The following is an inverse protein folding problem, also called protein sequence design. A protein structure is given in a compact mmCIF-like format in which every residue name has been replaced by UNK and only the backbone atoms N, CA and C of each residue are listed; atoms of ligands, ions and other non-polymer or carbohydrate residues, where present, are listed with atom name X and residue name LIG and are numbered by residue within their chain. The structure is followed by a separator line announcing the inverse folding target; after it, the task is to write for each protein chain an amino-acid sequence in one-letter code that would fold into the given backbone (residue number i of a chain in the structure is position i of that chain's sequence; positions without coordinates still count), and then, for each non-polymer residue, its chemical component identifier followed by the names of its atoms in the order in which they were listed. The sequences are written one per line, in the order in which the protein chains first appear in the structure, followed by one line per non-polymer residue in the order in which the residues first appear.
data_IF_635066107669
#
_entry.id   IF_635066107669
#
_cell.length_a   1.000
_cell.length_b   1.000
_cell.length_c   1.000
_cell.angle_alpha   90.00
_cell.angle_beta   90.00
_cell.angle_gamma   90.00
#
_symmetry.space_group_name_H-M   'P 1'
#
loop_
_entity.id
_entity.type
_entity.pdbx_description
1 polymer ?
#
# COMPACT_ATOMS: atom_id res chain seq x y z
N UNK A 1 -14.78 -8.07 16.55
CA UNK A 1 -13.38 -6.91 16.17
C UNK A 1 -12.78 -7.15 14.99
N UNK A 2 -12.34 -6.02 14.38
CA UNK A 2 -11.36 -6.11 13.13
C UNK A 2 -10.18 -7.60 13.70
N UNK A 3 -9.95 -8.63 12.86
CA UNK A 3 -9.02 -9.57 13.10
C UNK A 3 -7.38 -8.95 12.74
N UNK A 4 -6.56 -9.74 13.24
CA UNK A 4 -5.06 -9.49 13.34
C UNK A 4 -4.39 -8.89 12.28
N UNK A 5 -4.91 -8.86 10.99
CA UNK A 5 -4.79 -8.49 10.27
C UNK A 5 -5.47 -7.41 9.65
N UNK A 6 -6.52 -6.65 10.56
CA UNK A 6 -7.31 -5.33 10.55
C UNK A 6 -7.62 -5.03 9.44
N UNK A 7 -8.42 -5.99 9.05
CA UNK A 7 -9.21 -5.74 7.72
C UNK A 7 -11.29 -5.69 8.45
N UNK A 8 -11.85 -4.74 7.37
CA UNK A 8 -11.31 -4.02 6.39
C UNK A 8 -10.70 -3.06 6.21
N UNK A 9 -10.45 -2.45 5.08
CA UNK A 9 -9.64 -1.06 4.90
C UNK A 9 -10.33 -0.40 4.23
N UNK A 10 -10.54 1.00 4.47
CA UNK A 10 -11.20 2.39 3.90
C UNK A 10 -9.94 2.88 2.70
N UNK A 11 -10.25 2.90 1.47
CA UNK A 11 -9.11 3.29 0.61
C UNK A 11 -10.18 4.06 -0.05
N UNK A 12 -9.38 5.69 0.23
CA UNK A 12 -10.10 6.36 -1.01
C UNK A 12 -9.68 6.27 -2.91
N UNK A 13 -10.52 6.34 -3.71
CA UNK A 13 -10.32 6.19 -4.99
C UNK A 13 -10.13 7.16 -6.01
N UNK A 14 -9.00 7.34 -7.31
CA UNK A 14 -9.58 8.08 -8.13
C UNK A 14 -10.59 8.67 -8.78
N UNK A 15 -11.95 7.98 -8.63
CA UNK A 15 -13.05 8.84 -9.37
C UNK A 15 -13.47 9.34 -8.11
N UNK A 16 -12.94 9.29 -6.73
CA UNK A 16 -13.23 10.39 -5.78
C UNK A 16 -14.39 9.48 -5.13
N UNK A 17 -14.75 8.13 -5.12
CA UNK A 17 -15.75 7.21 -4.21
C UNK A 17 -14.56 6.59 -3.40
N UNK A 18 -15.15 6.13 -2.34
CA UNK A 18 -14.45 5.04 -1.63
C UNK A 18 -15.29 3.89 -1.30
N UNK A 19 -13.76 3.01 -0.97
CA UNK A 19 -14.47 1.28 -1.08
C UNK A 19 -13.80 1.14 0.04
N UNK A 20 -14.52 -0.07 0.60
CA UNK A 20 -13.87 -0.90 1.99
C UNK A 20 -13.39 -2.36 0.98
N UNK A 21 -11.82 -2.71 1.60
CA UNK A 21 -11.64 -3.74 1.09
C UNK A 21 -11.14 -4.39 2.20
N UNK A 22 -11.44 -6.27 1.92
CA UNK A 22 -11.22 -7.14 2.40
C UNK A 22 -10.69 -8.51 1.90
N UNK A 23 -9.90 -8.84 2.30
CA UNK A 23 -9.12 -10.03 1.72
C UNK A 23 -9.62 -11.45 2.30
N UNK A 24 -10.05 -12.82 1.52
CA UNK A 24 -9.90 -14.06 2.05
C UNK A 24 -8.69 -14.71 1.94
N UNK A 25 -8.09 -15.39 2.95
CA UNK A 25 -7.01 -16.33 3.16
C UNK A 25 -7.82 -17.89 3.27
N UNK A 26 -7.63 -18.85 2.62
CA UNK A 26 -7.91 -20.18 3.35
C UNK A 26 -7.29 -20.46 4.54
N UNK A 27 -8.56 -21.29 5.48
CA UNK A 27 -7.82 -21.30 6.65
C UNK A 27 -6.82 -23.14 6.82
N UNK A 28 -5.99 -22.32 7.57
CA UNK A 28 -4.75 -22.94 7.89
C UNK A 28 -3.59 -22.70 7.21
N UNK A 29 -2.50 -23.35 7.12
CA UNK A 29 -0.86 -22.61 6.75
C UNK A 29 -0.94 -22.52 5.09
N UNK A 30 -1.51 -22.00 4.36
CA UNK A 30 -1.86 -22.08 2.88
C UNK A 30 -0.91 -20.72 2.74
N UNK A 31 -1.95 -19.97 3.55
CA UNK A 31 -1.46 -18.58 3.24
C UNK A 31 -2.05 -17.98 2.35
N UNK A 32 -2.47 -18.13 1.03
CA UNK A 32 -2.79 -17.84 -0.44
C UNK A 32 -3.92 -16.67 -0.40
N UNK A 33 -3.54 -15.82 -0.84
CA UNK A 33 -4.64 -14.95 -1.23
C UNK A 33 -5.82 -15.64 -2.27
N UNK A 34 -6.90 -15.39 -1.81
CA UNK A 34 -7.72 -16.13 -2.18
C UNK A 34 -8.46 -15.14 -3.49
N UNK A 35 -9.17 -14.08 -2.46
CA UNK A 35 -10.40 -13.02 -3.06
C UNK A 35 -9.72 -11.94 -2.33
N UNK A 36 -9.81 -10.80 -3.15
CA UNK A 36 -9.81 -9.72 -2.76
C UNK A 36 -11.60 -8.83 -3.12
N UNK A 37 -12.05 -8.70 -1.85
CA UNK A 37 -12.87 -7.61 -2.10
C UNK A 37 -13.25 -6.13 -1.94
N UNK A 38 -13.62 -5.61 -2.86
CA UNK A 38 -13.81 -4.08 -2.99
C UNK A 38 -15.06 -4.01 -2.81
N UNK A 39 -15.78 -2.93 -2.07
CA UNK A 39 -17.41 -2.73 -1.87
C UNK A 39 -17.46 -1.40 -1.41
N UNK A 40 -18.13 -0.70 -2.32
CA UNK A 40 -18.20 0.64 -2.72
C UNK A 40 -19.24 1.19 -1.89
N UNK A 41 -18.21 1.88 -0.53
CA UNK A 41 -18.79 2.44 0.74
C UNK A 41 -19.96 3.15 1.16
N UNK A 42 -20.68 3.40 -0.18
CA UNK A 42 -21.41 4.74 -0.52
C UNK A 42 -22.52 3.68 -0.96
N UNK A 43 -22.92 2.82 -2.14
CA UNK A 43 -23.70 2.08 -2.75
C UNK A 43 -23.76 0.88 -1.85
N UNK A 44 -22.37 0.15 -1.51
CA UNK A 44 -22.42 -1.14 -0.86
C UNK A 44 -22.19 -2.37 -2.16
N UNK A 45 -22.17 -2.00 -3.36
CA UNK A 45 -21.61 -2.49 -4.82
C UNK A 45 -20.43 -3.29 -4.40
N UNK A 46 -20.17 -4.60 -5.19
CA UNK A 46 -19.38 -5.35 -4.69
C UNK A 46 -18.49 -5.66 -6.16
N UNK A 47 -17.34 -5.35 -6.32
CA UNK A 47 -16.44 -6.16 -6.93
C UNK A 47 -15.48 -7.14 -6.56
N UNK A 48 -15.47 -8.23 -7.21
CA UNK A 48 -14.30 -9.56 -6.96
C UNK A 48 -13.24 -9.28 -7.69
N UNK A 49 -11.95 -9.38 -6.94
CA UNK A 49 -10.70 -9.46 -7.76
C UNK A 49 -10.68 -11.13 -7.17
N UNK A 50 -10.43 -11.74 -8.49
CA UNK A 50 -10.44 -13.42 -8.52
C UNK A 50 -8.75 -13.46 -9.43
N UNK A 51 -7.90 -14.38 -8.62
CA UNK A 51 -7.13 -14.50 -9.37
C UNK A 51 -6.31 -16.03 -9.67
N UNK A 52 -7.44 -16.74 -9.95
CA UNK A 52 -7.87 -17.88 -10.84
C UNK A 52 -8.31 -17.89 -12.25
N UNK A 53 -8.06 -16.61 -12.71
CA UNK A 53 -8.06 -16.46 -14.10
C UNK A 53 -6.76 -17.00 -15.04
N UNK A 54 -6.95 -17.47 -15.95
CA UNK A 54 -6.08 -17.74 -16.84
C UNK A 54 -4.88 -16.57 -17.20
N UNK A 55 -3.63 -17.39 -17.18
CA UNK A 55 -2.51 -15.87 -17.29
C UNK A 55 -2.33 -15.13 -16.00
N UNK A 56 -3.02 -15.24 -15.18
CA UNK A 56 -2.12 -14.37 -13.89
C UNK A 56 -1.41 -15.34 -13.05
N UNK A 57 -0.57 -14.39 -11.80
CA UNK A 57 0.25 -15.47 -11.19
C UNK A 57 -1.00 -16.38 -10.51
N UNK A 58 -0.45 -17.73 -10.01
CA UNK A 58 -0.67 -18.91 -9.46
C UNK A 58 -0.36 -18.79 -8.05
N UNK A 59 -1.07 -18.59 -6.63
CA UNK A 59 -0.18 -18.83 -5.41
C UNK A 59 0.29 -16.91 -5.32
N UNK A 60 -0.37 -16.07 -4.90
CA UNK A 60 0.02 -15.34 -4.51
C UNK A 60 -0.37 -15.38 -2.50
N UNK A 61 0.54 -14.83 -1.94
CA UNK A 61 0.47 -14.67 -0.91
C UNK A 61 -0.66 -13.59 0.02
N UNK A 62 -1.42 -13.84 0.50
CA UNK A 62 -2.00 -12.96 1.61
C UNK A 62 -1.30 -12.42 2.69
N UNK A 63 -1.95 -11.36 3.38
CA UNK A 63 -1.94 -10.24 4.49
C UNK A 63 -0.73 -11.32 5.20
N UNK A 64 -1.09 -12.29 5.83
CA UNK A 64 -0.57 -13.08 6.98
C UNK A 64 1.02 -12.99 6.92
N UNK A 65 1.05 -13.31 5.85
CA UNK A 65 2.32 -14.46 5.26
C UNK A 65 3.64 -13.08 5.07
N UNK A 66 2.49 -12.24 4.05
CA UNK A 66 3.94 -11.16 3.91
C UNK A 66 4.07 -10.13 5.12
N UNK A 67 3.36 -9.80 5.62
CA UNK A 67 4.04 -9.35 7.34
C UNK A 67 5.24 -10.10 7.55
N UNK A 68 4.97 -11.26 7.67
CA UNK A 68 6.35 -11.92 8.14
C UNK A 68 7.95 -11.75 7.48
N UNK A 69 7.40 -11.64 5.59
CA UNK A 69 8.70 -11.13 4.97
C UNK A 69 8.75 -9.89 5.31
N UNK A 70 8.34 -8.86 5.55
CA UNK A 70 8.64 -7.63 5.91
C UNK A 70 8.91 -7.29 7.31
N UNK A 71 8.78 -8.14 8.10
CA UNK A 71 9.29 -8.65 9.54
C UNK A 71 10.99 -8.92 9.45
N UNK A 72 11.52 -9.48 8.28
CA UNK A 72 12.84 -9.84 7.72
C UNK A 72 13.84 -8.59 7.49
N UNK A 73 13.10 -7.49 7.74
CA UNK A 73 14.30 -6.14 7.41
C UNK A 73 15.04 -6.02 9.15
N UNK A 74 16.45 -5.68 8.30
CA UNK A 74 17.43 -5.81 9.52
C UNK A 74 17.14 -4.88 10.95
N UNK A 75 17.01 -3.69 10.37
CA UNK A 75 17.00 -2.65 11.20
C UNK A 75 16.49 -2.05 11.86
N UNK A 76 15.19 -3.12 12.02
CA UNK A 76 13.64 -2.58 12.89
C UNK A 76 13.59 -3.76 14.15
N UNK A 77 13.80 -3.30 15.52
CA UNK A 77 13.21 -3.90 16.36
C UNK A 77 11.54 -4.36 16.63
N UNK A 78 11.62 -5.40 15.99
CA UNK A 78 9.65 -5.56 15.78
C UNK A 78 9.16 -6.43 17.16
N UNK A 79 8.14 -5.59 17.33
CA UNK A 79 7.12 -6.07 18.46
C UNK A 79 6.17 -7.28 17.89
N UNK A 80 7.18 -8.06 19.42
CA UNK A 80 7.00 -9.59 19.47
C UNK A 80 6.11 -9.78 21.02
N UNK A 81 4.96 -10.71 21.27
CA UNK A 81 4.36 -10.56 22.29
C UNK A 81 3.71 -10.27 22.17
N UNK A 82 2.45 -10.81 23.09
CA UNK A 82 1.07 -10.00 23.75
C UNK A 82 1.03 -9.86 25.02
N UNK A 83 0.10 -8.61 25.11
CA UNK A 83 -0.33 -7.77 27.17
C UNK A 83 1.23 -7.32 27.52
N UNK A 84 0.88 -7.80 28.56
CA UNK A 84 2.29 -6.99 29.34
C UNK A 84 3.78 -8.45 29.17
N UNK A 85 3.82 -8.97 28.21
CA UNK A 85 5.06 -9.54 28.14
C UNK A 85 5.66 -9.22 26.08
N UNK A 86 4.57 -7.63 26.16
CA UNK A 86 4.88 -7.47 24.74
C UNK A 86 6.59 -6.72 24.95
N UNK A 87 7.41 -6.75 23.94
CA UNK A 87 8.64 -6.02 23.59
C UNK A 87 8.73 -5.61 22.08
N UNK A 88 9.58 -4.22 21.95
CA UNK A 88 9.87 -4.03 20.80
C UNK A 88 9.42 -2.43 20.12
N UNK A 89 10.21 -2.00 19.26
CA UNK A 89 9.76 -0.83 19.14
C UNK A 89 9.42 -0.37 18.06
N UNK A 90 8.95 -1.23 16.53
CA UNK A 90 8.32 -0.70 15.45
C UNK A 90 6.87 -2.02 15.28
N UNK A 91 6.17 -2.06 14.15
CA UNK A 91 5.03 -2.68 14.35
C UNK A 91 4.74 -2.45 12.70
N UNK A 92 4.26 -2.97 12.03
CA UNK A 92 3.75 -3.68 10.56
C UNK A 92 2.09 -3.65 11.09
N UNK A 93 1.49 -2.84 9.90
CA UNK A 93 0.14 -2.48 10.20
C UNK A 93 -0.29 -2.24 8.60
N UNK A 94 -1.71 -2.43 8.86
CA UNK A 94 -2.35 -2.10 7.49
C UNK A 94 -1.95 -2.86 6.16
N UNK A 95 -1.24 -4.02 5.71
CA UNK A 95 -1.15 -4.16 4.64
C UNK A 95 -2.04 -4.24 3.78
N UNK A 96 -2.47 -3.27 2.90
CA UNK A 96 -3.19 -2.92 1.89
C UNK A 96 -2.43 -3.11 0.64
N UNK A 97 -3.48 -4.19 -0.49
CA UNK A 97 -3.00 -4.37 -1.57
C UNK A 97 -3.07 -3.50 -2.86
N UNK A 98 -1.81 -3.06 -3.35
CA UNK A 98 -2.00 -2.86 -4.48
C UNK A 98 -1.37 -2.68 -5.50
N UNK A 99 -1.51 -2.19 -6.73
CA UNK A 99 -1.09 -2.36 -8.16
C UNK A 99 -0.32 -1.26 -8.50
N UNK A 100 0.77 -1.79 -8.19
CA UNK A 100 1.90 -0.38 -9.02
C UNK A 100 2.01 -0.23 -10.32
N UNK A 101 1.94 1.27 -10.80
CA UNK A 101 1.88 1.40 -12.26
C UNK A 101 3.41 0.99 -12.81
N UNK A 102 2.68 -0.16 -14.15
CA UNK A 102 3.91 -0.83 -14.85
C UNK A 102 3.75 -2.40 -14.40
N UNK A 103 3.31 -2.85 -13.16
CA UNK A 103 3.58 -3.97 -12.49
C UNK A 103 2.20 -4.39 -12.90
N UNK A 104 2.20 -6.36 -13.54
CA UNK A 104 0.86 -6.86 -13.77
C UNK A 104 0.86 -7.93 -12.70
N UNK A 105 1.04 -7.25 -11.22
CA UNK A 105 0.55 -7.94 -9.77
C UNK A 105 0.53 -7.26 -8.42
N UNK A 106 -0.01 -8.00 -7.65
CA UNK A 106 -0.11 -7.24 -6.40
C UNK A 106 1.00 -7.02 -5.85
N UNK A 107 1.31 -5.85 -4.86
CA UNK A 107 1.60 -5.92 -3.87
C UNK A 107 1.22 -5.59 -2.74
N UNK A 108 1.62 -5.91 -1.38
CA UNK A 108 1.28 -5.28 -0.48
C UNK A 108 2.08 -4.22 0.41
N UNK A 109 1.52 -2.86 0.32
CA UNK A 109 1.90 -2.15 0.86
C UNK A 109 1.71 -1.97 2.63
N UNK A 110 2.52 -1.86 3.08
CA UNK A 110 2.44 -2.08 4.58
C UNK A 110 3.22 -0.79 5.69
N UNK A 111 2.49 -0.26 6.75
CA UNK A 111 2.95 1.02 6.90
C UNK A 111 3.86 0.70 8.37
N UNK A 112 5.24 0.92 8.40
CA UNK A 112 5.50 0.89 9.70
C UNK A 112 5.50 2.03 10.67
N UNK A 113 5.23 1.50 11.62
CA UNK A 113 4.65 2.07 12.80
C UNK A 113 5.95 1.96 14.17
N UNK A 114 5.91 3.37 15.17
CA UNK A 114 6.16 2.71 16.62
C UNK A 114 5.13 2.11 17.14
N UNK A 115 5.50 1.59 18.71
CA UNK A 115 5.00 0.60 18.93
C UNK A 115 3.00 0.94 19.65
N UNK A 116 3.71 2.39 19.90
CA UNK A 116 2.53 2.79 20.53
C UNK A 116 1.48 3.58 19.05
N UNK A 117 1.67 3.36 18.14
CA UNK A 117 0.68 3.92 16.43
C UNK A 117 0.65 5.09 16.12
N UNK A 118 1.68 5.87 17.10
CA UNK A 118 1.54 7.47 16.96
C UNK A 118 1.80 7.64 15.70
N UNK A 119 2.35 7.50 14.72
CA UNK A 119 3.14 8.30 13.35
C UNK A 119 3.29 6.69 12.45
N UNK A 120 3.31 7.03 11.07
CA UNK A 120 3.85 6.10 9.62
C UNK A 120 5.24 6.77 10.00
N UNK A 121 6.27 5.83 10.44
CA UNK A 121 7.86 5.94 9.92
C UNK A 121 7.84 5.60 8.57
N UNK A 122 7.71 4.69 8.13
CA UNK A 122 8.05 4.42 7.05
C UNK A 122 7.07 3.10 6.00
N UNK A 123 7.00 3.25 4.52
CA UNK A 123 6.32 2.36 3.86
C UNK A 123 7.13 1.21 3.59
N UNK A 124 6.56 0.27 3.50
CA UNK A 124 7.20 -1.09 3.10
C UNK A 124 6.07 -1.65 1.81
N UNK A 125 6.91 -2.69 0.88
CA UNK A 125 6.32 -3.23 -0.37
C UNK A 125 6.43 -5.00 -0.36
N UNK A 126 5.52 -5.74 -0.11
CA UNK A 126 5.98 -6.63 -0.16
C UNK A 126 5.34 -7.72 -2.00
N UNK A 127 5.89 -8.34 -2.91
CA UNK A 127 6.03 -8.66 -3.96
C UNK A 127 4.70 -9.89 -3.22
N UNK A 128 3.27 -9.93 -3.19
CA UNK A 128 2.85 -11.39 -3.29
C UNK A 128 2.90 -12.20 -4.43
N UNK A 129 3.73 -12.41 -5.42
CA UNK A 129 3.92 -13.33 -5.89
C UNK A 129 5.46 -14.18 -5.35
N UNK A 130 6.62 -13.53 -5.22
CA UNK A 130 7.47 -13.74 -5.13
C UNK A 130 8.28 -13.36 -3.73
N UNK A 131 7.22 -12.53 -2.57
CA UNK A 131 7.92 -12.54 -1.44
C UNK A 131 8.96 -11.03 -1.61
N UNK A 132 9.71 -10.77 -2.33
CA UNK A 132 10.95 -9.55 -2.10
C UNK A 132 9.66 -8.79 -1.39
N UNK A 133 10.84 -8.00 -0.66
CA UNK A 133 10.41 -6.45 0.14
C UNK A 133 11.23 -5.42 -0.66
N UNK A 134 10.02 -4.70 -1.19
CA UNK A 134 10.96 -3.45 -1.05
C UNK A 134 10.53 -2.17 -0.32
N UNK A 135 12.01 -1.18 -0.47
CA UNK A 135 11.63 -0.23 0.95
C UNK A 135 13.22 -0.24 2.09
N UNK A 136 12.91 0.26 3.16
CA UNK A 136 11.49 1.14 3.67
C UNK A 136 11.49 2.33 2.75
N UNK A 137 9.84 3.09 2.28
CA UNK A 137 10.24 4.40 1.67
C UNK A 137 10.05 5.08 3.23
N UNK A 138 11.21 6.23 3.23
CA UNK A 138 10.67 7.00 4.45
C UNK A 138 10.45 8.37 4.13
N UNK A 139 9.62 8.65 2.84
CA UNK A 139 8.83 9.82 2.51
C UNK A 139 7.78 9.54 1.80
N UNK A 140 6.53 10.22 1.97
CA UNK A 140 5.34 9.73 1.53
C UNK A 140 5.85 10.03 -0.32
N UNK A 141 6.50 11.20 -0.82
CA UNK A 141 7.09 11.34 -2.38
C UNK A 141 7.62 10.00 -2.88
N UNK A 142 8.59 9.61 -2.46
CA UNK A 142 9.07 8.14 -2.74
C UNK A 142 8.40 7.00 -2.54
N UNK A 143 7.74 7.16 -1.92
CA UNK A 143 6.52 6.05 -1.62
C UNK A 143 5.53 6.31 -3.04
N UNK A 144 4.89 7.33 -3.27
CA UNK A 144 4.53 7.15 -4.57
C UNK A 144 4.87 7.27 -5.99
N UNK A 145 6.12 7.62 -5.61
CA UNK A 145 6.89 7.03 -6.66
C UNK A 145 6.94 6.04 -7.36
N UNK A 146 7.68 5.38 -6.61
CA UNK A 146 7.27 3.86 -6.41
C UNK A 146 6.50 3.38 -7.05
N UNK A 147 5.10 3.78 -6.08
CA UNK A 147 3.87 3.56 -6.85
C UNK A 147 3.23 3.69 -8.50
N UNK A 148 4.12 4.84 -8.87
CA UNK A 148 3.63 5.06 -10.35
C UNK A 148 5.15 4.54 -11.20
N UNK A 149 5.80 3.39 -10.45
CA UNK A 149 6.48 2.53 -11.35
C UNK A 149 7.96 3.37 -11.89
N UNK A 150 8.16 4.41 -10.61
CA UNK A 150 9.63 5.37 -10.98
C UNK A 150 11.12 4.74 -10.50
N UNK A 151 12.37 5.02 -10.90
CA UNK A 151 13.09 4.31 -10.21
C UNK A 151 13.04 5.08 -8.78
N UNK A 152 13.59 4.53 -8.09
CA UNK A 152 13.47 5.30 -6.37
C UNK A 152 14.97 4.53 -6.20
N UNK A 153 15.97 5.78 -5.64
CA UNK A 153 17.51 4.97 -5.47
C UNK A 153 16.66 5.33 -3.63
N UNK A 154 16.62 4.12 -2.80
CA UNK A 154 17.07 3.77 -1.86
C UNK A 154 18.13 3.99 -0.64
N UNK A 155 19.07 4.27 -1.22
CA UNK A 155 20.47 4.41 -0.56
C UNK A 155 20.45 5.98 -0.73
N UNK A 156 20.01 6.80 -1.45
CA UNK A 156 20.12 7.89 -1.33
C UNK A 156 19.08 8.72 -0.29
N UNK A 157 18.19 7.88 -0.46
CA UNK A 157 17.22 8.37 0.96
C UNK A 157 17.25 8.22 2.12
N UNK A 158 18.36 6.95 2.32
CA UNK A 158 19.16 7.33 4.02
C UNK A 158 20.28 8.01 4.21
N UNK A 159 20.94 8.07 3.11
CA UNK A 159 21.97 9.62 3.07
C UNK A 159 21.43 10.66 3.72
N UNK A 160 20.75 11.44 3.01
CA UNK A 160 19.64 12.59 2.92
C UNK A 160 18.51 12.46 4.31
N UNK A 161 19.37 12.23 5.66
CA UNK A 161 18.57 12.54 6.59
C UNK A 161 18.16 13.46 6.99
N UNK A 162 17.59 14.57 6.32
CA UNK A 162 17.41 15.62 5.73
C UNK A 162 15.94 16.30 6.10
N UNK A 163 15.57 16.65 7.87
CA UNK A 163 14.92 17.85 8.16
C UNK A 163 13.64 17.65 8.10
N UNK A 164 12.80 16.36 8.58
CA UNK A 164 11.48 16.43 9.02
C UNK A 164 10.93 17.50 9.60
N UNK A 165 11.47 19.31 9.28
CA UNK A 165 10.84 19.96 10.67
C UNK A 165 10.70 21.40 9.92
N UNK A 166 9.86 21.02 8.53
CA UNK A 166 9.20 22.44 7.99
C UNK A 166 8.05 21.94 6.95
N UNK A 167 6.61 22.10 7.76
CA UNK A 167 5.25 22.22 7.17
C UNK A 167 5.31 22.53 5.89
N UNK A 168 5.91 23.82 5.35
CA UNK A 168 5.96 24.27 4.25
C UNK A 168 6.21 23.46 3.04
N UNK A 169 7.48 23.09 3.21
CA UNK A 169 7.48 21.44 2.24
C UNK A 169 6.66 21.12 1.65
N UNK A 170 5.92 20.30 2.62
CA UNK A 170 4.38 19.76 2.14
C UNK A 170 3.11 19.87 1.81
N UNK A 171 3.10 21.15 1.51
CA UNK A 171 2.22 21.86 1.42
C UNK A 171 2.46 22.15 -0.59
N UNK A 172 3.58 22.96 -0.18
CA UNK A 172 4.01 22.96 -2.36
C UNK A 172 3.72 22.06 -3.06
N UNK A 173 4.24 20.78 -2.51
CA UNK A 173 3.94 19.25 -3.95
C UNK A 173 1.99 19.16 -3.58
N UNK A 174 1.24 19.80 -2.95
CA UNK A 174 -0.02 19.32 -3.35
C UNK A 174 -0.79 20.27 -4.55
N UNK A 175 0.05 21.36 -4.31
CA UNK A 175 -0.82 22.16 -5.88
C UNK A 175 -0.39 21.26 -7.10
N UNK A 176 0.51 20.75 -7.43
CA UNK A 176 1.34 20.09 -8.64
C UNK A 176 0.35 18.69 -9.14
N UNK A 177 -0.20 18.19 -8.24
CA UNK A 177 -0.69 16.59 -8.02
C UNK A 177 -2.13 16.84 -9.11
N UNK A 178 -2.55 17.96 -9.29
CA UNK A 178 -3.94 18.20 -10.04
C UNK A 178 -4.10 19.18 -11.27
N UNK A 179 -2.55 19.70 -12.05
CA UNK A 179 -2.81 20.13 -13.33
C UNK A 179 -2.51 19.81 -14.65
N UNK A 180 -1.46 18.83 -14.77
CA UNK A 180 -0.69 18.34 -15.88
C UNK A 180 -1.06 17.14 -16.21
N UNK A 181 -2.55 16.88 -16.18
CA UNK A 181 -2.58 15.48 -17.35
C UNK A 181 -3.90 15.65 -17.73
N UNK A 182 -4.88 17.14 -17.92
CA UNK A 182 -5.72 17.46 -18.86
C UNK A 182 -6.06 17.93 -20.33
N UNK A 183 -4.54 18.21 -21.05
CA UNK A 183 -4.43 18.28 -22.30
C UNK A 183 -4.54 17.06 -23.33
N UNK A 184 -5.61 16.78 -23.53
CA UNK A 184 -5.51 15.31 -24.10
C UNK A 184 -7.14 15.18 -24.83
N UNK A 185 -8.44 15.78 -24.38
CA UNK A 185 -9.65 15.81 -24.96
C UNK A 185 -10.37 16.78 -25.17
N UNK A 186 -10.09 17.60 -26.43
CA UNK A 186 -10.99 18.96 -26.52
C UNK A 186 -11.56 18.36 -27.95
N UNK A 187 -13.01 18.21 -27.92
CA UNK A 187 -13.41 17.36 -29.61
C UNK A 187 -13.64 19.05 -30.44
N UNK A 188 -13.83 19.26 -31.86
CA UNK A 188 -13.49 20.05 -32.62
C UNK A 188 -15.09 21.09 -32.30
N UNK A 189 -15.18 21.58 -31.50
CA UNK A 189 -16.21 22.78 -31.78
C UNK A 189 -16.78 22.58 -32.89
N UNK A 190 -17.68 22.27 -33.46
CA UNK A 190 -18.62 22.30 -34.92
C UNK A 190 -19.08 23.88 -34.71
N UNK A 191 -18.91 24.43 -35.85
CA UNK A 191 -19.66 26.05 -35.95
C UNK A 191 -21.60 25.69 -35.90
N UNK A 192 -21.94 26.55 -35.10
CA UNK A 192 -23.30 26.59 -35.51
C UNK A 192 -23.73 27.98 -36.32
N UNK A 193 -24.10 28.17 -37.19
CA UNK A 193 -25.02 29.16 -37.56
C UNK A 193 -26.81 29.44 -37.24
#
# INVERSE_FOLDING_TARGET
MPGEDQMPFFLPMEDGSYQYLATVEPDGEAYSLMRIYLINALTGERQVYRFDKPGRPRNLQGPRKVISYAKSLPSYVWVEGSGKDQSGTYRLVEPRPVTPEGKDRIFWMLSITPADYASVFATVFVDSATNEVHGPFLTREATFAWLRGEEVDINQMIETGDTLTSVEGMCSGIETIWIDNCHGLRPPLGTTR
#
